data_IF_663680454710
#
_entry.id   IF_663680454710
#
_cell.length_a   1.000
_cell.length_b   1.000
_cell.length_c   1.000
_cell.angle_alpha   90.00
_cell.angle_beta   90.00
_cell.angle_gamma   90.00
#
_symmetry.space_group_name_H-M   'P 1'
#
loop_
_entity.id
_entity.type
_entity.pdbx_description
1 polymer ?
#
# COMPACT_ATOMS: atom_id res chain seq x y z
N UNK A 1 -8.76 45.27 51.80
CA UNK A 1 -8.23 44.52 51.55
C UNK A 1 -8.98 43.20 50.81
N UNK A 2 -8.46 43.53 49.19
CA UNK A 2 -9.25 42.99 48.25
C UNK A 2 -8.05 42.12 47.60
N UNK A 3 -8.93 41.00 47.97
CA UNK A 3 -8.09 39.39 47.91
C UNK A 3 -9.09 39.26 46.38
N UNK A 4 -7.85 39.62 44.99
CA UNK A 4 -8.21 38.42 44.09
C UNK A 4 -8.05 37.05 43.94
N UNK A 5 -9.18 36.24 43.85
CA UNK A 5 -8.65 35.29 43.73
C UNK A 5 -9.08 34.58 42.48
N UNK A 6 -8.05 34.74 41.56
CA UNK A 6 -7.70 34.06 40.13
C UNK A 6 -7.70 32.68 40.13
N UNK A 7 -9.10 32.09 40.00
CA UNK A 7 -8.77 30.18 39.41
C UNK A 7 -8.02 30.28 38.20
N UNK A 8 -7.27 28.61 38.34
CA UNK A 8 -6.75 28.65 37.17
C UNK A 8 -7.41 27.90 36.34
N UNK A 9 -7.19 28.05 34.98
CA UNK A 9 -8.09 27.69 33.59
C UNK A 9 -7.43 26.59 33.60
N UNK A 10 -7.89 25.15 33.81
CA UNK A 10 -7.78 23.98 34.06
C UNK A 10 -8.32 23.21 32.27
N UNK A 11 -6.86 24.25 31.54
CA UNK A 11 -7.18 23.08 30.24
C UNK A 11 -7.09 21.46 30.05
N UNK A 12 -8.19 21.08 29.67
CA UNK A 12 -8.56 19.56 29.28
C UNK A 12 -7.06 19.21 28.77
N UNK A 13 -6.61 17.95 29.54
CA UNK A 13 -5.26 17.32 28.28
C UNK A 13 -6.26 17.20 27.04
N UNK A 14 -4.97 17.97 26.18
CA UNK A 14 -5.26 17.35 24.83
C UNK A 14 -4.80 16.25 24.46
N UNK A 15 -6.11 15.69 24.30
CA UNK A 15 -5.95 14.22 23.71
C UNK A 15 -5.77 14.26 22.09
N UNK A 16 -5.18 14.35 22.00
CA UNK A 16 -4.18 13.71 20.92
C UNK A 16 -4.67 12.39 20.79
N UNK A 17 -5.28 12.18 19.59
CA UNK A 17 -5.64 10.53 19.53
C UNK A 17 -4.48 10.20 19.12
N UNK A 18 -4.05 9.30 19.03
CA UNK A 18 -3.19 8.27 18.56
C UNK A 18 -3.20 8.20 17.29
N UNK A 19 -2.73 9.30 16.91
CA UNK A 19 -2.79 9.79 14.94
C UNK A 19 -2.45 8.75 14.03
N UNK A 20 -3.98 7.81 14.22
CA UNK A 20 -3.70 6.96 12.78
C UNK A 20 -3.26 7.78 11.81
N UNK A 21 -2.49 7.03 10.46
CA UNK A 21 -1.87 7.49 9.57
C UNK A 21 -2.36 8.03 8.61
N UNK A 22 -4.48 7.76 8.68
CA UNK A 22 -5.30 8.57 7.80
C UNK A 22 -6.06 9.01 8.52
N UNK A 23 -6.76 9.95 8.32
CA UNK A 23 -7.85 10.40 8.73
C UNK A 23 -8.80 9.64 9.20
N UNK A 24 -9.99 10.52 10.58
CA UNK A 24 -11.01 9.28 10.61
C UNK A 24 -12.05 9.68 9.60
N UNK A 25 -12.76 8.55 9.36
CA UNK A 25 -13.68 8.60 7.85
C UNK A 25 -13.45 8.55 6.82
N UNK A 26 -11.71 9.04 6.41
CA UNK A 26 -11.33 8.61 5.09
C UNK A 26 -12.20 6.99 4.63
N UNK A 27 -12.02 7.51 3.25
CA UNK A 27 -12.98 6.18 2.46
C UNK A 27 -12.04 6.26 1.08
N UNK A 28 -11.21 4.69 1.44
CA UNK A 28 -10.49 3.80 0.38
C UNK A 28 -10.88 4.17 -1.12
N UNK A 29 -10.29 4.39 -2.19
CA UNK A 29 -11.08 3.74 -2.93
C UNK A 29 -11.54 2.22 -3.16
N UNK A 30 -12.67 2.27 -3.93
CA UNK A 30 -12.93 0.40 -4.00
C UNK A 30 -12.80 0.11 -5.67
N UNK A 31 -12.59 1.22 -6.27
CA UNK A 31 -11.91 0.95 -7.98
C UNK A 31 -11.25 2.05 -8.35
N UNK A 32 -10.36 2.04 -9.25
CA UNK A 32 -9.98 2.65 -9.84
C UNK A 32 -9.55 2.52 -11.13
N UNK A 33 -9.69 3.21 -12.04
CA UNK A 33 -9.53 2.74 -13.70
C UNK A 33 -8.45 3.01 -14.28
N UNK A 34 -7.82 2.48 -14.97
CA UNK A 34 -6.71 2.20 -15.62
C UNK A 34 -6.82 2.24 -17.23
N UNK A 35 -5.77 2.64 -17.85
CA UNK A 35 -5.97 2.55 -19.24
C UNK A 35 -6.20 1.08 -20.24
N UNK A 36 -6.60 1.25 -21.03
CA UNK A 36 -7.27 -0.21 -21.90
C UNK A 36 -7.77 -0.82 -21.19
N UNK A 37 -9.10 -0.75 -20.21
CA UNK A 37 -10.22 -1.12 -20.09
C UNK A 37 -9.67 -1.68 -18.74
N UNK A 38 -8.28 -2.06 -18.12
CA UNK A 38 -8.09 -2.46 -16.77
C UNK A 38 -8.43 -1.76 -15.61
N UNK A 39 -8.50 -2.14 -14.53
CA UNK A 39 -9.01 -1.56 -13.32
C UNK A 39 -7.89 -1.96 -12.35
N UNK A 40 -7.45 -1.11 -11.12
CA UNK A 40 -7.20 -1.72 -9.64
C UNK A 40 -8.35 -2.04 -9.12
N UNK A 41 -8.45 -2.80 -8.12
CA UNK A 41 -9.22 -2.54 -6.78
C UNK A 41 -9.04 -3.74 -5.63
N UNK A 42 -9.68 -3.51 -4.31
CA UNK A 42 -8.66 -3.94 -3.14
C UNK A 42 -8.61 -5.50 -3.23
N UNK A 43 -7.63 -6.28 -2.97
CA UNK A 43 -7.42 -7.98 -3.45
C UNK A 43 -8.22 -8.45 -2.26
N UNK A 44 -8.58 -9.96 -2.30
CA UNK A 44 -9.58 -10.58 -1.35
C UNK A 44 -9.40 -11.96 -1.69
N UNK A 45 -9.45 -12.73 -0.91
CA UNK A 45 -9.19 -14.18 -0.46
C UNK A 45 -9.64 -15.02 -1.55
N UNK A 46 -10.78 -14.64 -2.54
CA UNK A 46 -11.14 -14.98 -3.23
C UNK A 46 -10.37 -15.36 -4.68
N UNK A 47 -9.64 -14.58 -4.77
CA UNK A 47 -8.49 -13.77 -5.79
C UNK A 47 -7.27 -15.00 -5.95
N UNK A 48 -7.04 -15.85 -4.58
CA UNK A 48 -6.05 -16.72 -4.61
C UNK A 48 -5.50 -17.30 -6.05
N UNK A 49 -6.75 -17.66 -6.75
CA UNK A 49 -5.96 -18.75 -8.70
C UNK A 49 -5.62 -17.62 -9.09
N UNK A 50 -5.82 -16.50 -9.21
CA UNK A 50 -5.33 -15.58 -10.07
C UNK A 50 -3.78 -14.91 -9.62
N UNK A 51 -4.03 -14.80 -8.59
CA UNK A 51 -2.61 -14.43 -7.62
C UNK A 51 -1.48 -15.42 -8.31
N UNK A 52 -1.39 -16.22 -7.15
CA UNK A 52 -0.98 -16.84 -7.51
C UNK A 52 0.07 -17.59 -8.96
N UNK A 53 -1.25 -17.26 -9.57
CA UNK A 53 -0.71 -17.42 -10.85
C UNK A 53 0.27 -16.35 -11.31
N UNK A 54 0.25 -15.06 -10.87
CA UNK A 54 0.61 -13.86 -11.53
C UNK A 54 1.67 -13.81 -10.77
N UNK A 55 1.85 -13.97 -9.22
CA UNK A 55 2.80 -14.09 -8.47
C UNK A 55 3.94 -14.86 -8.26
N UNK A 56 3.38 -16.49 -8.61
CA UNK A 56 4.52 -17.53 -9.53
C UNK A 56 5.31 -17.30 -10.55
N UNK A 57 4.25 -16.81 -11.48
CA UNK A 57 4.69 -16.61 -12.69
C UNK A 57 5.82 -15.51 -12.88
N UNK A 58 5.68 -14.27 -11.67
CA UNK A 58 7.16 -13.31 -11.63
C UNK A 58 7.64 -13.67 -10.62
N UNK A 59 8.10 -14.76 -10.01
CA UNK A 59 8.42 -14.64 -8.96
C UNK A 59 9.87 -14.45 -8.86
N UNK A 60 10.28 -14.35 -9.83
CA UNK A 60 12.05 -14.58 -9.58
C UNK A 60 12.54 -12.85 -9.47
N UNK A 61 11.56 -12.11 -10.37
CA UNK A 61 11.86 -10.82 -10.82
C UNK A 61 11.18 -10.22 -9.38
N UNK A 62 9.99 -10.47 -9.01
CA UNK A 62 9.29 -10.48 -7.74
C UNK A 62 10.13 -10.35 -6.31
N UNK A 63 11.16 -11.37 -6.31
CA UNK A 63 12.00 -12.05 -5.25
C UNK A 63 13.14 -11.10 -5.25
N UNK A 64 13.54 -10.80 -6.45
CA UNK A 64 14.58 -9.15 -6.51
C UNK A 64 14.22 -8.37 -6.01
N UNK A 65 13.03 -7.68 -6.32
CA UNK A 65 12.38 -5.88 -5.63
C UNK A 65 12.29 -6.36 -4.57
N UNK A 66 11.47 -7.22 -3.83
CA UNK A 66 11.02 -7.46 -2.54
C UNK A 66 11.57 -8.33 -1.50
N UNK A 67 12.18 -9.46 -2.25
CA UNK A 67 12.76 -10.64 -1.13
C UNK A 67 13.42 -10.33 0.04
N UNK A 68 14.41 -9.62 0.01
CA UNK A 68 15.53 -8.51 0.92
C UNK A 68 14.21 -7.75 2.05
N UNK A 69 13.51 -7.06 2.00
CA UNK A 69 12.56 -6.17 2.80
C UNK A 69 11.67 -7.22 2.89
N UNK A 70 10.99 -7.71 2.54
CA UNK A 70 9.40 -8.28 2.91
C UNK A 70 9.73 -10.50 2.79
N UNK A 71 10.79 -10.45 2.61
CA UNK A 71 10.91 -12.46 2.35
C UNK A 71 9.96 -12.65 1.72
N UNK A 72 9.33 -11.93 0.00
CA UNK A 72 8.19 -12.33 -0.59
C UNK A 72 8.76 -11.97 -1.68
N UNK A 73 8.25 -12.98 -2.80
CA UNK A 73 7.67 -14.11 -2.99
C UNK A 73 8.13 -15.92 -2.42
N UNK A 74 8.07 -16.33 -1.36
CA UNK A 74 9.18 -17.80 -1.13
C UNK A 74 8.60 -18.38 -2.51
N UNK A 75 9.85 -19.34 -2.65
CA UNK A 75 9.87 -20.27 -3.70
C UNK A 75 8.98 -21.50 -3.26
N UNK A 76 8.79 -21.69 -2.10
CA UNK A 76 7.84 -23.21 -2.12
C UNK A 76 6.79 -22.50 -1.87
N UNK A 77 5.70 -20.74 -1.77
CA UNK A 77 4.72 -20.64 -1.59
C UNK A 77 3.42 -21.69 -1.87
N UNK A 78 2.70 -21.70 -1.58
CA UNK A 78 1.68 -22.60 -1.16
C UNK A 78 0.48 -21.81 -1.07
N UNK A 79 -1.08 -22.48 -1.90
CA UNK A 79 -2.02 -21.87 -2.49
C UNK A 79 -2.51 -21.23 -0.98
N UNK A 80 -2.46 -22.21 0.07
CA UNK A 80 -2.98 -21.85 1.26
C UNK A 80 -2.58 -20.72 1.88
N UNK A 81 -1.44 -20.95 1.95
CA UNK A 81 -0.52 -19.24 1.98
C UNK A 81 -0.57 -18.10 1.86
N UNK A 82 -0.84 -18.17 0.46
CA UNK A 82 -1.22 -17.14 -0.43
C UNK A 82 -2.70 -16.83 -0.18
N UNK A 83 -3.78 -17.24 -0.16
CA UNK A 83 -4.89 -17.28 0.02
C UNK A 83 -5.19 -17.12 1.82
N UNK A 84 -4.37 -16.89 2.93
CA UNK A 84 -4.13 -16.53 3.77
C UNK A 84 -3.69 -14.53 3.79
N UNK A 85 -2.59 -14.59 3.53
CA UNK A 85 -2.10 -13.66 2.69
C UNK A 85 -3.28 -12.31 2.53
N UNK A 86 -3.88 -13.13 1.42
CA UNK A 86 -4.54 -12.17 0.72
C UNK A 86 -6.12 -11.56 1.71
N UNK A 87 -6.39 -12.65 2.56
CA UNK A 87 -7.21 -12.92 3.53
C UNK A 87 -6.99 -11.84 4.33
N UNK A 88 -5.85 -11.89 4.92
CA UNK A 88 -5.26 -10.86 5.98
C UNK A 88 -5.20 -9.35 5.41
N UNK A 89 -4.52 -8.95 4.16
CA UNK A 89 -4.94 -7.99 3.49
C UNK A 89 -6.23 -7.14 3.28
N UNK A 90 -6.76 -8.20 2.79
CA UNK A 90 -8.39 -7.95 3.08
C UNK A 90 -9.04 -6.66 4.29
N UNK A 91 -8.38 -7.88 5.48
CA UNK A 91 -9.19 -7.46 6.66
C UNK A 91 -8.02 -6.17 6.89
N UNK A 92 -6.69 -5.86 6.77
CA UNK A 92 -6.45 -4.63 6.98
C UNK A 92 -6.63 -3.59 6.04
N UNK A 93 -7.23 -3.64 4.61
CA UNK A 93 -7.71 -2.74 4.29
C UNK A 93 -9.24 -2.46 4.64
N UNK A 94 -9.80 -2.67 5.60
CA UNK A 94 -11.38 -3.09 6.63
C UNK A 94 -11.20 -1.99 7.57
N UNK A 95 -9.58 -2.03 8.00
CA UNK A 95 -9.56 -1.48 9.64
C UNK A 95 -8.44 -0.23 9.25
N UNK A 96 -8.09 -0.13 7.75
CA UNK A 96 -7.06 0.72 7.15
C UNK A 96 -5.84 0.76 7.93
N UNK A 97 -5.25 -0.38 8.43
CA UNK A 97 -3.93 -0.61 8.63
C UNK A 97 -2.75 -0.73 7.38
N UNK A 98 -3.16 -1.58 6.49
CA UNK A 98 -2.39 -1.22 4.69
C UNK A 98 -3.61 -0.97 4.03
N UNK A 99 -3.17 -1.00 2.81
CA UNK A 99 -3.82 -1.40 1.70
C UNK A 99 -3.31 -2.06 0.05
N UNK A 100 -3.54 -3.17 -0.27
CA UNK A 100 -3.16 -4.25 -1.32
C UNK A 100 -4.11 -3.67 -2.43
N UNK A 101 -4.01 -2.88 -3.52
CA UNK A 101 -4.36 -3.27 -5.08
C UNK A 101 -4.31 -4.38 -5.91
N UNK A 102 -5.17 -5.19 -6.28
CA UNK A 102 -4.75 -6.01 -7.27
C UNK A 102 -4.92 -5.27 -8.46
N UNK A 103 -4.22 -5.23 -9.93
CA UNK A 103 -4.62 -4.79 -10.93
C UNK A 103 -5.08 -6.08 -12.14
N UNK A 104 -6.01 -5.69 -12.54
CA UNK A 104 -7.18 -6.61 -13.33
C UNK A 104 -6.98 -6.16 -14.94
N UNK A 105 -7.69 -7.06 -15.54
CA UNK A 105 -7.80 -7.11 -16.65
C UNK A 105 -9.50 -6.65 -16.64
N UNK A 106 -9.95 -6.06 -17.80
CA UNK A 106 -11.32 -5.95 -17.91
C UNK A 106 -12.55 -6.63 -16.90
N UNK A 107 -12.46 -8.34 -17.45
CA UNK A 107 -13.20 -8.75 -17.16
C UNK A 107 -12.69 -9.43 -15.66
N UNK A 108 -11.57 -9.49 -14.98
CA UNK A 108 -11.36 -9.80 -14.04
C UNK A 108 -10.68 -11.38 -14.51
N UNK A 109 -10.39 -11.69 -15.72
CA UNK A 109 -9.82 -12.90 -15.91
C UNK A 109 -8.28 -13.63 -15.42
N UNK A 110 -7.30 -12.08 -15.19
CA UNK A 110 -6.27 -12.16 -14.90
C UNK A 110 -5.85 -11.18 -13.80
N UNK A 111 -5.06 -11.75 -13.03
CA UNK A 111 -4.07 -10.34 -12.27
C UNK A 111 -2.95 -10.12 -12.79
N UNK A 112 -2.56 -8.79 -12.91
CA UNK A 112 -1.24 -8.58 -13.74
C UNK A 112 -0.63 -7.52 -12.85
N UNK A 113 -0.86 -7.51 -11.98
CA UNK A 113 -0.17 -6.56 -10.98
C UNK A 113 -0.68 -6.51 -9.76
N UNK A 114 0.11 -5.52 -8.50
CA UNK A 114 -0.57 -4.94 -7.22
C UNK A 114 0.24 -3.38 -6.77
N UNK A 115 -0.73 -2.97 -6.10
CA UNK A 115 -0.16 -1.65 -6.07
C UNK A 115 -0.35 -1.50 -4.55
N UNK A 116 0.92 -1.74 -3.50
CA UNK A 116 0.83 -1.56 -2.14
C UNK A 116 1.00 0.23 -1.58
N UNK A 117 0.21 0.14 -0.71
CA UNK A 117 -0.11 1.79 -0.02
C UNK A 117 0.19 1.22 1.63
N UNK A 118 1.24 1.49 2.02
CA UNK A 118 1.52 1.05 3.64
C UNK A 118 1.42 2.34 4.37
N UNK A 119 1.18 2.42 6.19
CA UNK A 119 1.37 3.31 6.85
C UNK A 119 3.56 3.36 6.74
N UNK A 120 4.02 4.62 7.37
CA UNK A 120 5.71 4.78 6.90
C UNK A 120 6.25 4.32 8.04
N UNK A 121 6.83 3.00 7.67
CA UNK A 121 7.94 2.47 8.69
C UNK A 121 9.71 3.25 8.68
N UNK A 122 9.72 4.20 8.03
CA UNK A 122 10.80 5.05 8.03
C UNK A 122 10.56 6.69 8.36
N UNK A 123 11.05 7.23 8.21
CA UNK A 123 11.11 8.70 8.68
C UNK A 123 11.17 9.45 7.64
N UNK A 124 10.07 10.41 7.78
CA UNK A 124 10.56 11.98 6.61
C UNK A 124 9.42 11.13 5.33
N UNK A 125 8.34 10.26 5.48
CA UNK A 125 6.95 10.09 4.73
C UNK A 125 6.05 10.13 5.64
N UNK A 126 4.99 10.06 4.84
CA UNK A 126 3.27 9.62 5.34
C UNK A 126 2.60 8.60 5.05
N UNK A 127 3.24 7.79 4.05
CA UNK A 127 2.87 6.68 3.28
C UNK A 127 3.89 6.20 2.73
N UNK A 128 4.34 4.90 2.20
CA UNK A 128 5.36 3.68 1.89
C UNK A 128 4.31 3.15 0.68
N UNK A 129 4.81 3.25 -0.97
CA UNK A 129 4.31 3.00 -1.86
C UNK A 129 5.04 2.63 -2.51
N UNK A 130 4.38 1.52 -2.92
CA UNK A 130 4.92 0.43 -4.02
C UNK A 130 4.08 -0.52 -5.21
N UNK A 131 4.73 -0.86 -6.38
CA UNK A 131 3.82 -1.53 -7.13
C UNK A 131 4.24 -2.05 -8.45
N UNK A 132 4.07 -3.42 -8.85
CA UNK A 132 4.83 -4.09 -10.21
C UNK A 132 3.23 -4.50 -10.45
N UNK A 133 4.29 -5.15 -11.91
CA UNK A 133 3.02 -5.53 -13.09
C UNK A 133 3.42 -7.17 -13.24
N UNK A 134 3.50 -8.14 -14.07
CA UNK A 134 3.06 -9.26 -14.08
C UNK A 134 4.71 -9.22 -15.05
N UNK A 135 5.59 -10.55 -15.26
CA UNK A 135 6.64 -10.41 -16.35
C UNK A 135 6.26 -9.78 -17.62
N UNK A 136 5.20 -10.21 -18.21
CA UNK A 136 4.54 -10.35 -19.35
C UNK A 136 4.10 -8.61 -19.60
N UNK A 137 3.84 -8.17 -18.80
CA UNK A 137 3.44 -6.59 -18.86
C UNK A 137 4.87 -5.54 -18.72
N UNK A 138 6.14 -6.02 -18.07
CA UNK A 138 7.28 -4.70 -18.05
C UNK A 138 7.51 -4.31 -19.50
N UNK A 139 7.59 -3.28 -19.55
CA UNK A 139 8.23 -2.84 -20.68
C UNK A 139 6.94 -2.04 -21.05
N UNK A 140 5.92 -2.67 -21.32
CA UNK A 140 4.65 -2.18 -22.06
C UNK A 140 3.76 -0.90 -21.66
N UNK A 141 2.49 -0.88 -22.33
CA UNK A 141 2.09 0.28 -22.35
C UNK A 141 1.10 0.62 -21.05
N UNK A 142 0.89 -0.57 -20.74
CA UNK A 142 0.54 -1.18 -19.54
C UNK A 142 0.87 -0.17 -17.89
N UNK A 143 1.98 -0.59 -18.23
CA UNK A 143 3.31 -0.57 -17.11
C UNK A 143 3.41 0.99 -17.12
N UNK A 144 3.87 1.66 -18.12
CA UNK A 144 3.70 3.04 -18.29
C UNK A 144 2.53 3.85 -17.78
N UNK A 145 0.91 3.40 -18.22
CA UNK A 145 0.02 3.77 -17.95
C UNK A 145 -0.13 3.55 -16.27
N UNK A 146 -0.03 2.75 -15.79
CA UNK A 146 0.30 2.78 -14.16
C UNK A 146 1.25 3.17 -13.61
N UNK A 147 2.60 3.67 -13.83
CA UNK A 147 3.50 4.44 -13.56
C UNK A 147 3.37 5.75 -13.47
N UNK A 148 2.12 6.07 -14.52
CA UNK A 148 1.79 7.70 -14.52
C UNK A 148 0.67 7.73 -13.52
N UNK A 149 -0.69 6.58 -13.39
CA UNK A 149 -1.63 6.49 -12.74
C UNK A 149 -1.69 6.82 -11.34
N UNK A 150 -0.35 5.96 -10.74
CA UNK A 150 0.10 5.62 -9.37
C UNK A 150 0.16 7.07 -8.80
N UNK A 151 1.31 7.76 -9.04
CA UNK A 151 0.98 9.34 -8.36
C UNK A 151 0.39 10.38 -8.00
N UNK A 152 -0.53 10.25 -9.36
CA UNK A 152 -1.68 11.24 -9.89
C UNK A 152 -3.09 10.39 -8.85
N UNK A 153 -3.38 9.08 -8.67
CA UNK A 153 -4.67 8.73 -7.90
C UNK A 153 -3.88 9.20 -6.47
N UNK A 154 -2.93 9.03 -6.02
CA UNK A 154 -2.61 9.20 -4.39
C UNK A 154 -2.75 10.69 -4.50
N UNK A 155 -1.98 11.46 -4.99
CA UNK A 155 -2.28 12.91 -5.05
C UNK A 155 -3.78 13.57 -4.98
N UNK A 156 -4.39 12.52 -5.96
CA UNK A 156 -5.92 13.67 -5.99
C UNK A 156 -6.47 12.98 -4.80
N UNK A 157 -6.50 11.25 -4.74
CA UNK A 157 -7.46 10.80 -3.52
C UNK A 157 -6.95 10.60 -2.20
N UNK A 158 -5.89 10.66 -1.83
CA UNK A 158 -5.20 10.35 -0.57
C UNK A 158 -5.20 11.25 0.42
N UNK A 159 -5.20 11.19 1.79
CA UNK A 159 -4.94 12.22 1.99
C UNK A 159 -3.65 12.37 2.75
N UNK A 160 -2.73 12.40 1.83
CA UNK A 160 -1.19 12.39 2.26
C UNK A 160 -0.69 13.22 1.60
N UNK A 161 0.55 14.43 2.40
CA UNK A 161 1.56 15.21 2.19
C UNK A 161 3.13 14.90 1.51
N UNK A 162 3.17 14.22 1.79
CA UNK A 162 4.10 13.24 1.72
C UNK A 162 4.51 11.76 1.61
N UNK A 163 3.84 11.08 0.67
CA UNK A 163 3.96 9.91 0.09
C UNK A 163 5.41 9.69 -0.60
N UNK A 164 5.73 8.28 0.19
CA UNK A 164 7.20 7.76 -0.82
C UNK A 164 7.04 6.67 -2.15
N UNK A 165 7.14 7.26 -3.35
CA UNK A 165 7.32 5.37 -3.82
C UNK A 165 8.60 4.87 -3.88
N UNK A 166 8.73 3.80 -3.09
CA UNK A 166 9.84 2.86 -2.94
C UNK A 166 10.10 2.02 -4.39
N UNK A 167 11.50 2.05 -4.95
CA UNK A 167 12.02 1.77 -5.66
C UNK A 167 11.66 2.38 -7.12
N UNK A 168 11.24 3.70 -6.82
CA UNK A 168 10.98 4.83 -8.41
C UNK A 168 11.60 6.19 -7.64
N UNK A 169 11.33 6.94 -5.95
CA UNK A 169 11.80 7.71 -5.66
C UNK A 169 13.69 7.28 -5.02
N UNK A 170 13.29 6.54 -4.21
CA UNK A 170 14.47 5.26 -3.65
C UNK A 170 14.60 4.04 -4.31
N UNK A 171 15.66 3.56 -4.01
CA UNK A 171 16.12 2.01 -4.51
C UNK A 171 15.41 1.64 -3.13
N UNK A 172 14.96 -0.15 -2.85
CA UNK A 172 14.75 -0.55 -1.84
C UNK A 172 15.98 -1.21 -0.97
N UNK A 173 17.23 -0.91 -1.62
CA UNK A 173 18.59 -0.75 -0.51
C UNK A 173 18.59 0.37 0.11
N UNK A 174 18.21 1.46 -0.41
CA UNK A 174 18.52 2.97 0.48
C UNK A 174 17.06 3.00 1.15
N UNK A 175 16.01 2.59 1.04
CA UNK A 175 14.83 2.80 2.30
C UNK A 175 15.62 1.51 3.57
N UNK A 176 15.81 0.07 2.58
CA UNK A 176 16.09 -0.56 4.63
C UNK A 176 17.33 0.33 4.74
N UNK A 177 18.07 1.13 4.25
CA UNK A 177 19.05 1.97 5.53
C UNK A 177 18.72 3.30 5.61
N UNK A 178 17.73 3.43 5.65
CA UNK A 178 16.87 4.29 6.78
C UNK A 178 16.79 3.61 8.03
N UNK A 179 16.81 4.41 9.25
CA UNK A 179 16.65 4.18 10.29
C UNK A 179 14.58 4.32 10.42
N UNK A 180 14.90 3.21 11.67
CA UNK A 180 13.11 2.86 11.44
C UNK A 180 12.51 4.22 12.80
N UNK A 181 11.51 4.17 12.40
CA UNK A 181 10.66 5.14 12.93
C UNK A 181 10.53 5.01 14.86
N UNK A 182 10.43 5.08 15.27
CA UNK A 182 10.28 4.63 17.23
C UNK A 182 8.74 4.57 17.21
N UNK A 183 8.31 3.49 17.67
CA UNK A 183 6.94 2.67 18.13
C UNK A 183 6.36 3.86 18.81
#
# INVERSE_FOLDING_TARGET
MSSHETTPDTGLPDTRPHDTWLPAGFRHPTRVEVPFGHHLRPIRAEDTDLDMVAVMGSRERLWSIYGAAWGWPPADMTHDQDRADLARHAAEMDTHESFNYALFDTDETALLGCVYIDPPEKPGADAEISWWVVDECVGTELEEALDELVPRWIADAWPLEHPRYVGRDLTWAEWMALPEQPA
#
